data_IF_741985258975
#
_entry.id   IF_741985258975
#
_cell.length_a   1.000
_cell.length_b   1.000
_cell.length_c   1.000
_cell.angle_alpha   90.00
_cell.angle_beta   90.00
_cell.angle_gamma   90.00
#
_symmetry.space_group_name_H-M   'P 1'
#
loop_
_entity.id
_entity.type
_entity.pdbx_description
1 polymer ?
#
# COMPACT_ATOMS: atom_id res chain seq x y z
N UNK A 1 1.31 4.67 38.22
CA UNK A 1 2.32 3.39 37.96
C UNK A 1 1.68 1.98 38.95
N UNK A 2 0.23 1.74 39.43
CA UNK A 2 -0.22 0.58 39.82
C UNK A 2 -1.40 -0.11 38.57
N UNK A 3 -1.17 0.07 37.63
CA UNK A 3 -1.96 -0.14 36.20
C UNK A 3 -1.66 -0.85 35.40
N UNK A 4 -0.46 -0.73 35.27
CA UNK A 4 0.53 -1.70 34.35
C UNK A 4 1.18 -2.79 34.52
N UNK A 5 0.51 -3.59 34.61
CA UNK A 5 0.62 -5.20 35.42
C UNK A 5 0.78 -6.01 34.82
N UNK A 6 0.29 -5.68 33.19
CA UNK A 6 0.58 -6.79 31.58
C UNK A 6 0.70 -5.62 30.70
N UNK A 7 2.01 -5.12 30.47
CA UNK A 7 1.40 -4.38 29.36
C UNK A 7 1.33 -5.20 27.46
N UNK A 8 0.55 -4.81 26.94
CA UNK A 8 -0.48 -4.95 25.68
C UNK A 8 0.29 -4.64 24.90
N UNK A 9 1.04 -4.55 23.85
CA UNK A 9 1.64 -3.80 22.83
C UNK A 9 1.04 -3.89 21.46
N UNK A 10 -0.37 -3.09 20.93
CA UNK A 10 -0.60 -3.03 19.96
C UNK A 10 -0.50 -2.23 18.35
N UNK A 11 0.38 -3.21 17.75
CA UNK A 11 1.09 -2.89 16.47
C UNK A 11 0.38 -1.66 15.90
N UNK A 12 0.93 -0.32 15.44
CA UNK A 12 0.22 0.43 14.59
C UNK A 12 -0.35 -0.22 12.99
N UNK A 13 -1.36 0.83 12.57
CA UNK A 13 -1.95 -0.22 11.61
C UNK A 13 -0.55 -0.26 10.17
N UNK A 14 0.34 0.21 10.03
CA UNK A 14 1.33 0.41 8.84
C UNK A 14 2.10 -0.62 9.43
N UNK A 15 2.23 -1.85 10.19
CA UNK A 15 2.63 -2.96 10.52
C UNK A 15 2.06 -3.92 10.29
N UNK A 16 0.41 -3.91 10.19
CA UNK A 16 -0.10 -4.97 9.79
C UNK A 16 -1.34 -4.36 8.38
N UNK A 17 -0.52 -3.75 7.34
CA UNK A 17 -1.07 -3.17 6.06
C UNK A 17 -2.28 -4.72 5.35
N UNK A 18 -1.93 -5.49 6.07
CA UNK A 18 -3.05 -6.69 5.47
C UNK A 18 -4.18 -7.25 5.86
N UNK A 19 -4.47 -6.14 7.18
CA UNK A 19 -5.69 -6.06 7.68
C UNK A 19 -6.55 -4.80 7.00
N UNK A 20 -5.94 -3.56 6.47
CA UNK A 20 -6.55 -3.14 5.07
C UNK A 20 -7.57 -2.75 4.50
N UNK A 21 -7.66 -4.12 4.10
CA UNK A 21 -8.67 -4.37 3.09
C UNK A 21 -9.69 -4.68 3.91
N UNK A 22 -9.82 -5.86 4.82
CA UNK A 22 -11.04 -6.26 6.03
C UNK A 22 -11.35 -5.51 6.35
N UNK A 23 -10.41 -4.16 7.17
CA UNK A 23 -10.90 -2.91 7.79
C UNK A 23 -11.93 -2.41 6.97
N UNK A 24 -11.73 -2.05 5.47
CA UNK A 24 -11.91 -1.06 4.88
C UNK A 24 -12.97 -1.70 4.35
N UNK A 25 -14.04 -2.95 4.14
CA UNK A 25 -14.88 -3.41 3.54
C UNK A 25 -15.62 -3.46 5.02
N UNK A 26 -15.36 -4.00 6.30
CA UNK A 26 -15.66 -3.87 7.58
C UNK A 26 -16.72 -2.64 7.72
N UNK A 27 -16.26 -1.50 7.37
CA UNK A 27 -16.20 0.13 7.36
C UNK A 27 -17.30 0.21 6.56
N UNK A 28 -16.99 0.19 5.46
CA UNK A 28 -18.15 0.36 4.11
C UNK A 28 -19.17 0.05 4.39
N UNK A 29 -19.51 -1.68 4.97
CA UNK A 29 -20.78 -2.34 4.89
C UNK A 29 -21.20 -1.20 6.60
N UNK A 30 -20.85 -1.31 7.15
CA UNK A 30 -21.52 -0.37 8.37
C UNK A 30 -21.73 0.87 8.53
N UNK A 31 -20.94 1.53 7.77
CA UNK A 31 -21.65 3.02 7.19
C UNK A 31 -22.79 3.23 6.45
N UNK A 32 -22.62 2.31 5.22
CA UNK A 32 -23.65 1.75 4.71
C UNK A 32 -25.00 1.60 4.91
N UNK A 33 -25.29 1.00 5.90
CA UNK A 33 -26.02 0.45 6.78
C UNK A 33 -26.90 1.32 7.66
N UNK A 34 -25.94 2.26 8.31
CA UNK A 34 -25.94 3.35 9.29
C UNK A 34 -26.55 4.42 8.35
N UNK A 35 -26.05 4.87 7.13
CA UNK A 35 -26.66 5.93 6.13
C UNK A 35 -27.56 5.47 5.51
N UNK A 36 -28.25 4.44 5.39
CA UNK A 36 -29.25 3.91 4.31
C UNK A 36 -28.57 4.00 2.90
N UNK A 37 -27.55 3.79 2.96
CA UNK A 37 -26.54 4.16 1.56
C UNK A 37 -26.28 2.48 0.65
N UNK A 38 -26.52 1.96 -0.66
CA UNK A 38 -25.65 1.44 -1.22
C UNK A 38 -24.37 1.08 -0.75
N UNK A 39 -23.95 -0.10 -0.16
CA UNK A 39 -22.53 -0.11 -0.62
C UNK A 39 -21.43 -0.16 -1.29
N UNK A 40 -20.16 0.28 -0.98
CA UNK A 40 -19.39 0.45 -2.22
C UNK A 40 -18.23 -0.08 -1.89
N UNK A 41 -17.89 -0.34 -3.02
CA UNK A 41 -16.75 -0.85 -3.76
C UNK A 41 -15.06 -0.12 -3.28
N UNK A 42 -14.17 -0.56 -3.31
CA UNK A 42 -13.00 0.10 -3.43
C UNK A 42 -11.83 -0.67 -4.66
N UNK A 43 -11.68 -0.10 -5.70
CA UNK A 43 -11.26 -0.24 -6.92
C UNK A 43 -9.82 -0.56 -6.77
N UNK A 44 -9.10 -1.50 -7.26
CA UNK A 44 -7.84 -2.65 -6.70
C UNK A 44 -6.50 -0.93 -6.78
N UNK A 45 -7.00 -0.10 -7.28
CA UNK A 45 -5.70 1.09 -7.58
C UNK A 45 -5.82 1.70 -5.99
N UNK A 46 -6.98 2.13 -5.90
CA UNK A 46 -7.16 3.03 -4.72
C UNK A 46 -6.93 1.86 -3.27
N UNK A 47 -7.53 0.79 -3.36
CA UNK A 47 -7.03 0.32 -2.38
C UNK A 47 -5.60 -0.37 -2.02
N UNK A 48 -4.66 -0.10 -2.99
CA UNK A 48 -3.13 -0.04 -3.38
C UNK A 48 -2.83 0.89 -2.23
N UNK A 49 -3.37 2.33 -2.69
CA UNK A 49 -3.23 3.82 -2.14
C UNK A 49 -2.94 3.64 -0.27
N UNK A 50 -4.04 3.21 0.05
CA UNK A 50 -5.27 2.83 1.36
C UNK A 50 -3.81 1.88 1.82
N UNK A 51 -3.40 0.45 1.43
CA UNK A 51 -2.18 -0.29 2.02
C UNK A 51 -1.02 0.56 1.91
N UNK A 52 -0.71 1.28 1.27
CA UNK A 52 0.82 2.16 1.02
C UNK A 52 0.61 3.04 2.03
N UNK A 53 -0.64 3.73 2.66
CA UNK A 53 -0.35 5.14 3.54
C UNK A 53 0.14 4.82 5.54
N UNK A 54 0.57 5.41 5.61
CA UNK A 54 1.49 5.18 6.59
C UNK A 54 0.19 5.22 7.96
N UNK A 55 -0.87 5.71 7.78
CA UNK A 55 -2.02 6.11 9.03
C UNK A 55 -1.41 6.23 9.89
N UNK A 56 -1.04 7.69 10.18
CA UNK A 56 -0.63 8.04 11.76
C UNK A 56 -1.60 8.31 12.10
N UNK A 57 -2.73 8.65 12.20
CA UNK A 57 -3.96 8.16 13.14
C UNK A 57 -5.11 6.81 13.45
N UNK A 58 -4.08 5.94 12.46
CA UNK A 58 -4.03 4.65 12.50
C UNK A 58 -5.42 3.94 12.27
N UNK A 59 -6.27 3.18 13.22
CA UNK A 59 -7.33 3.04 12.73
C UNK A 59 -8.60 3.96 12.64
N UNK A 60 -8.97 4.70 13.46
CA UNK A 60 -9.28 5.99 13.81
C UNK A 60 -9.33 6.65 12.32
N UNK A 61 -8.32 7.06 12.13
CA UNK A 61 -7.68 7.81 10.75
C UNK A 61 -8.72 7.39 9.55
N UNK A 62 -8.88 5.81 9.64
CA UNK A 62 -9.29 4.65 8.18
C UNK A 62 -10.67 4.55 8.73
N UNK A 63 -10.92 5.20 9.78
CA UNK A 63 -12.32 4.78 10.06
C UNK A 63 -13.13 6.03 9.48
N UNK A 64 -12.65 7.43 10.04
CA UNK A 64 -13.56 8.03 9.96
C UNK A 64 -13.11 8.66 7.92
N UNK A 65 -12.34 8.50 7.70
CA UNK A 65 -11.96 8.59 5.90
C UNK A 65 -13.30 7.54 5.25
N UNK A 66 -13.70 6.12 5.71
CA UNK A 66 -14.33 5.36 5.39
C UNK A 66 -16.08 5.86 5.15
N UNK A 67 -16.43 6.86 6.29
CA UNK A 67 -17.30 7.30 6.65
C UNK A 67 -17.70 8.36 5.69
N UNK A 68 -16.79 9.16 5.76
CA UNK A 68 -16.62 10.44 4.38
C UNK A 68 -16.65 9.96 3.19
N UNK A 69 -16.54 8.93 2.94
CA UNK A 69 -16.42 8.15 1.88
C UNK A 69 -17.57 7.50 1.18
N UNK A 70 -18.33 7.28 2.28
CA UNK A 70 -19.43 6.42 2.04
C UNK A 70 -20.66 7.50 1.88
N UNK A 71 -20.38 8.93 2.67
CA UNK A 71 -21.01 9.92 2.28
C UNK A 71 -21.56 10.98 1.29
N UNK A 72 -19.80 10.86 0.93
CA UNK A 72 -19.47 12.12 -0.26
C UNK A 72 -19.56 11.36 -1.91
N UNK A 73 -19.09 10.19 -1.80
CA UNK A 73 -18.42 9.53 -3.29
C UNK A 73 -20.29 9.52 -4.08
N UNK A 74 -20.86 9.61 -5.03
CA UNK A 74 -21.82 9.34 -5.58
C UNK A 74 -21.39 7.52 -6.31
N UNK A 75 -20.37 7.33 -6.99
CA UNK A 75 -20.18 6.64 -7.56
C UNK A 75 -20.13 4.99 -6.74
N UNK A 76 -20.43 4.31 -7.21
CA UNK A 76 -20.45 2.79 -6.75
C UNK A 76 -19.04 2.50 -6.10
N UNK A 77 -18.07 2.70 -7.00
CA UNK A 77 -17.17 2.13 -6.79
C UNK A 77 -16.31 3.25 -6.62
N UNK A 78 -15.37 3.52 -5.28
CA UNK A 78 -14.47 4.20 -4.71
C UNK A 78 -13.15 4.38 -5.77
N UNK A 79 -12.58 5.17 -6.25
CA UNK A 79 -11.60 5.47 -7.36
C UNK A 79 -10.43 5.93 -6.23
N UNK A 80 -9.16 6.01 -6.91
CA UNK A 80 -8.07 6.79 -6.08
C UNK A 80 -8.38 8.55 -6.35
N UNK A 81 -9.04 9.10 -7.32
CA UNK A 81 -9.41 10.66 -6.89
C UNK A 81 -10.42 10.96 -6.05
N UNK A 82 -11.16 9.98 -5.35
CA UNK A 82 -11.82 10.45 -4.27
C UNK A 82 -11.14 10.39 -3.06
N UNK A 83 -10.23 9.70 -2.90
CA UNK A 83 -9.31 9.76 -1.84
C UNK A 83 -8.40 10.85 -1.45
N UNK A 84 -7.96 11.51 -0.69
CA UNK A 84 -7.53 12.96 -0.26
C UNK A 84 -6.32 12.48 -0.82
N UNK A 85 -5.70 13.66 -0.89
CA UNK A 85 -4.52 14.04 -1.65
C UNK A 85 -3.07 13.57 -1.23
N UNK A 86 -3.03 13.57 -0.09
CA UNK A 86 -1.65 12.86 1.31
C UNK A 86 -2.07 11.24 0.46
N UNK A 87 -2.80 11.19 0.67
CA UNK A 87 -3.41 9.54 0.22
C UNK A 87 -2.80 9.08 -1.20
N UNK A 88 -3.02 9.96 -1.96
CA UNK A 88 -3.05 9.79 -2.82
C UNK A 88 -1.31 9.85 -3.61
N UNK A 89 -0.53 11.12 -3.15
CA UNK A 89 0.60 11.40 -2.86
C UNK A 89 1.59 9.93 -2.35
N UNK A 90 0.95 8.98 -1.52
CA UNK A 90 1.44 7.35 -1.50
C UNK A 90 1.84 7.02 -2.13
N UNK A 91 1.31 7.37 -3.63
CA UNK A 91 1.51 6.73 -4.84
C UNK A 91 2.95 6.87 -5.31
N UNK A 92 3.62 8.14 -4.95
CA UNK A 92 4.72 8.86 -5.78
C UNK A 92 5.98 8.33 -4.53
N UNK A 93 5.68 8.31 -2.98
CA UNK A 93 6.23 7.88 -2.02
C UNK A 93 6.55 5.49 -2.57
N UNK A 94 5.57 4.89 -2.67
CA UNK A 94 5.81 3.82 -3.62
C UNK A 94 6.75 3.60 -4.24
N UNK A 95 7.21 4.38 -5.47
CA UNK A 95 7.99 4.39 -6.14
C UNK A 95 9.59 5.21 -5.63
N UNK A 96 9.26 5.52 -4.93
CA UNK A 96 10.55 6.07 -3.68
C UNK A 96 11.04 5.11 -3.20
N UNK A 97 12.33 5.36 -3.59
CA UNK A 97 13.19 3.75 -2.31
C UNK A 97 14.08 5.06 -1.49
N UNK A 98 13.98 5.07 -0.33
CA UNK A 98 14.94 5.68 0.70
C UNK A 98 16.09 4.68 0.95
N UNK A 99 17.35 5.49 0.55
CA UNK A 99 18.47 4.60 0.53
C UNK A 99 19.40 5.11 1.33
N UNK A 100 20.15 4.48 2.31
CA UNK A 100 20.94 4.92 3.86
C UNK A 100 22.25 5.06 3.05
N UNK A 101 22.91 6.08 3.36
CA UNK A 101 24.34 6.31 2.58
C UNK A 101 25.21 5.00 3.18
N UNK A 102 25.89 4.36 2.76
CA UNK A 102 26.83 3.41 3.32
C UNK A 102 26.03 1.88 3.25
N UNK A 103 24.49 1.35 2.57
CA UNK A 103 24.23 0.69 1.84
C UNK A 103 24.84 0.13 0.66
N UNK A 104 25.22 -1.11 0.80
CA UNK A 104 26.23 -2.14 -0.39
C UNK A 104 25.25 -1.97 -1.87
N UNK A 105 25.85 -1.48 -2.97
CA UNK A 105 25.13 -1.36 -3.97
C UNK A 105 24.32 -2.53 -4.70
N UNK A 106 25.31 -3.59 -3.83
CA UNK A 106 24.09 -5.09 -4.48
C UNK A 106 22.77 -5.09 -3.91
N UNK A 107 22.84 -4.72 -2.36
CA UNK A 107 21.46 -4.96 -1.73
C UNK A 107 20.13 -3.75 -1.98
N UNK A 108 21.00 -2.48 -3.06
CA UNK A 108 20.28 -1.47 -3.59
C UNK A 108 19.60 -1.76 -4.95
N UNK A 109 20.82 -2.72 -5.48
CA UNK A 109 20.35 -3.56 -6.72
C UNK A 109 19.47 -4.18 -7.24
N UNK A 110 19.25 -5.12 -5.86
CA UNK A 110 18.57 -6.13 -5.17
C UNK A 110 16.66 -5.57 -5.08
N UNK A 111 17.12 -4.89 -4.39
CA UNK A 111 15.50 -4.33 -3.92
C UNK A 111 15.09 -3.59 -4.97
N UNK A 112 15.78 -2.52 -5.53
CA UNK A 112 15.72 -1.70 -6.90
C UNK A 112 14.91 -2.77 -7.74
N UNK A 113 15.51 -4.19 -7.90
CA UNK A 113 15.15 -5.02 -9.80
C UNK A 113 13.79 -5.46 -8.31
N UNK A 114 13.88 -6.23 -7.69
CA UNK A 114 12.42 -6.72 -6.86
C UNK A 114 11.50 -5.73 -6.73
N UNK A 115 11.06 -4.81 -6.46
CA UNK A 115 10.24 -3.64 -6.30
C UNK A 115 9.70 -3.25 -7.80
N UNK A 116 10.77 -3.09 -8.63
CA UNK A 116 10.68 -2.61 -9.74
C UNK A 116 9.58 -4.43 -10.83
N UNK A 117 10.09 -5.32 -10.40
CA UNK A 117 9.36 -6.66 -10.92
C UNK A 117 7.85 -6.36 -9.80
N UNK A 118 7.93 -6.21 -9.35
CA UNK A 118 6.44 -6.39 -8.15
C UNK A 118 5.63 -5.17 -9.27
N UNK A 119 6.15 -4.32 -9.44
CA UNK A 119 5.10 -3.54 -10.19
C UNK A 119 4.94 -3.27 -11.27
N UNK A 120 5.28 -4.10 -11.95
CA UNK A 120 5.39 -4.69 -13.87
C UNK A 120 4.94 -5.94 -13.55
N UNK A 121 3.97 -6.53 -12.53
CA UNK A 121 3.44 -7.93 -11.96
C UNK A 121 4.34 -8.80 -12.58
N UNK A 122 5.88 -8.78 -12.42
CA UNK A 122 6.90 -10.14 -13.14
C UNK A 122 6.86 -9.93 -14.48
N UNK A 123 6.19 -8.85 -15.34
CA UNK A 123 6.50 -8.90 -16.32
C UNK A 123 8.35 -8.06 -17.34
N UNK A 124 8.88 -9.32 -17.04
CA UNK A 124 10.53 -8.81 -17.07
C UNK A 124 11.03 -7.74 -18.49
N UNK A 125 10.51 -8.37 -19.55
CA UNK A 125 10.62 -6.65 -20.51
C UNK A 125 10.39 -5.34 -20.11
N UNK A 126 9.25 -5.36 -19.18
CA UNK A 126 8.61 -4.22 -18.65
C UNK A 126 9.97 -3.53 -17.93
N UNK A 127 10.04 -4.87 -16.91
CA UNK A 127 10.84 -4.21 -16.00
C UNK A 127 12.56 -3.92 -16.74
N UNK A 128 12.74 -4.89 -16.93
CA UNK A 128 14.28 -4.72 -18.25
C UNK A 128 14.11 -2.84 -18.80
N UNK A 129 12.93 -2.52 -19.48
CA UNK A 129 13.09 -1.40 -20.06
C UNK A 129 13.23 -0.18 -18.90
N UNK A 130 12.28 -0.43 -17.66
CA UNK A 130 12.36 0.76 -16.54
C UNK A 130 13.35 0.93 -16.17
N UNK A 131 14.40 -0.30 -15.67
CA UNK A 131 15.85 -0.33 -14.95
C UNK A 131 16.89 -0.21 -16.07
N UNK A 132 16.10 0.53 -17.48
CA UNK A 132 17.56 0.79 -18.39
C UNK A 132 18.36 -0.22 -18.80
N UNK A 133 17.88 -1.68 -18.53
CA UNK A 133 19.34 -2.65 -18.41
C UNK A 133 18.58 -3.51 -19.90
N UNK A 134 19.10 -4.41 -20.34
CA UNK A 134 19.20 -5.48 -21.13
C UNK A 134 18.35 -6.66 -20.68
N UNK A 135 17.57 -7.36 -20.95
CA UNK A 135 16.51 -8.34 -20.64
C UNK A 135 17.68 -9.48 -20.26
N UNK A 136 18.23 -10.13 -20.98
CA UNK A 136 19.20 -10.69 -20.44
C UNK A 136 20.20 -10.31 -19.09
N UNK A 137 20.02 -9.42 -18.94
CA UNK A 137 20.96 -8.71 -17.86
C UNK A 137 20.44 -8.82 -16.53
N UNK A 138 19.12 -8.21 -16.85
CA UNK A 138 18.06 -8.41 -15.89
C UNK A 138 17.78 -9.72 -15.31
N UNK A 139 17.78 -11.21 -16.27
CA UNK A 139 17.90 -12.16 -15.87
C UNK A 139 18.89 -12.70 -15.58
N UNK A 140 20.44 -12.42 -15.39
CA UNK A 140 21.48 -12.82 -14.86
C UNK A 140 21.25 -12.19 -13.32
N UNK A 141 20.43 -10.82 -12.82
CA UNK A 141 20.67 -10.75 -11.51
C UNK A 141 19.67 -11.15 -11.09
N UNK A 142 18.38 -11.17 -11.49
CA UNK A 142 17.63 -12.35 -10.65
C UNK A 142 17.70 -13.87 -10.33
N UNK A 143 17.97 -14.34 -10.98
CA UNK A 143 19.24 -15.70 -10.62
C UNK A 143 20.62 -15.34 -9.50
N UNK A 144 21.10 -14.55 -9.76
CA UNK A 144 22.19 -14.24 -9.00
C UNK A 144 21.75 -13.57 -7.50
N UNK A 145 20.73 -12.83 -7.89
CA UNK A 145 20.34 -12.48 -6.29
C UNK A 145 19.14 -13.18 -5.73
N UNK A 146 18.93 -14.49 -5.99
CA UNK A 146 17.67 -15.31 -5.31
C UNK A 146 16.58 -14.83 -5.59
N UNK A 147 16.11 -13.80 -6.33
CA UNK A 147 14.55 -12.92 -6.84
C UNK A 147 13.79 -14.34 -6.75
N UNK A 148 12.77 -14.29 -6.25
CA UNK A 148 11.44 -15.29 -6.26
C UNK A 148 10.65 -14.42 -6.46
N UNK A 149 9.95 -15.00 -7.74
CA UNK A 149 8.69 -14.24 -8.49
C UNK A 149 7.82 -15.10 -7.53
#
# INVERSE_FOLDING_TARGET
YRLNVVPIHLPPLRERADDIPLLVNRFLIAFATQYRREPKEVSRDAMRLLRLYAWPGNIRQLRNLMERLVVTVKDATIQPEHLPEDIQASKEDARTMLVTLGTPLEQIERDVIQRTLAEVTNHREKAAKLLGISLRALQYKIKEYGIRE
#
